data_IF_705632087650
#
_entry.id   IF_705632087650
#
_cell.length_a   1.000
_cell.length_b   1.000
_cell.length_c   1.000
_cell.angle_alpha   90.00
_cell.angle_beta   90.00
_cell.angle_gamma   90.00
#
_symmetry.space_group_name_H-M   'P 1'
#
loop_
_entity.id
_entity.type
_entity.pdbx_description
1 polymer ?
#
# COMPACT_ATOMS: atom_id res chain seq x y z
N UNK A 1 -20.09 7.45 42.14
CA UNK A 1 -19.99 7.55 40.40
C UNK A 1 -18.93 7.47 39.70
N UNK A 2 -18.72 6.11 38.98
CA UNK A 2 -17.48 5.89 38.82
C UNK A 2 -17.21 7.05 37.37
N UNK A 3 -15.95 7.83 37.13
CA UNK A 3 -15.70 8.04 36.30
C UNK A 3 -16.26 7.11 34.93
N UNK A 4 -17.02 7.84 33.51
CA UNK A 4 -16.80 7.35 32.38
C UNK A 4 -15.61 6.29 32.26
N UNK A 5 -15.73 5.18 31.92
CA UNK A 5 -14.69 4.58 31.02
C UNK A 5 -14.12 5.43 29.85
N UNK A 6 -12.53 5.29 29.86
CA UNK A 6 -11.66 6.36 29.26
C UNK A 6 -12.35 6.14 27.41
N UNK A 7 -12.70 6.72 27.03
CA UNK A 7 -13.32 6.59 25.47
C UNK A 7 -11.73 5.73 24.51
N UNK A 8 -12.55 4.24 24.29
CA UNK A 8 -11.88 3.34 23.33
C UNK A 8 -11.34 4.57 22.10
N UNK A 9 -9.73 4.28 21.64
CA UNK A 9 -9.95 5.06 20.68
C UNK A 9 -10.51 4.35 19.69
N UNK A 10 -10.73 5.40 18.46
CA UNK A 10 -11.90 4.81 17.32
C UNK A 10 -11.17 3.62 16.63
N UNK A 11 -11.83 3.05 16.00
CA UNK A 11 -11.14 1.60 15.22
C UNK A 11 -10.83 2.26 14.44
N UNK A 12 -9.14 1.37 13.85
CA UNK A 12 -8.16 2.18 12.94
C UNK A 12 -8.66 3.05 11.91
N UNK A 13 -10.10 2.14 11.10
CA UNK A 13 -10.78 2.65 10.17
C UNK A 13 -11.63 4.05 10.34
N UNK A 14 -11.78 4.35 11.44
CA UNK A 14 -12.81 5.71 11.83
C UNK A 14 -11.33 7.17 11.77
N UNK A 15 -10.19 7.06 12.50
CA UNK A 15 -9.82 7.80 12.07
C UNK A 15 -8.96 7.71 11.12
N UNK A 16 -8.39 7.00 10.28
CA UNK A 16 -7.79 6.88 9.02
C UNK A 16 -8.79 7.53 8.21
N UNK A 17 -10.24 7.72 8.27
CA UNK A 17 -11.35 7.98 7.64
C UNK A 17 -11.42 9.67 7.33
N UNK A 18 -11.10 9.77 9.27
CA UNK A 18 -10.87 11.03 9.56
C UNK A 18 -10.22 12.03 8.78
N UNK A 19 -9.22 11.29 8.60
CA UNK A 19 -7.42 12.10 8.08
C UNK A 19 -8.01 12.40 6.61
N UNK A 20 -8.57 11.19 5.87
CA UNK A 20 -9.01 11.28 4.18
C UNK A 20 -9.73 12.14 4.16
N UNK A 21 -11.16 12.85 5.30
CA UNK A 21 -11.78 13.84 4.94
C UNK A 21 -11.32 14.77 5.01
N UNK A 22 -9.94 15.33 6.04
CA UNK A 22 -9.81 16.50 6.66
C UNK A 22 -9.28 16.95 5.27
N UNK A 23 -7.86 16.02 4.89
CA UNK A 23 -6.31 16.25 4.01
C UNK A 23 -6.26 15.22 3.37
N UNK A 24 -5.09 15.33 2.24
CA UNK A 24 -4.71 14.29 1.55
C UNK A 24 -3.66 13.49 2.20
N UNK A 25 -3.72 12.42 2.49
CA UNK A 25 -2.76 11.43 3.57
C UNK A 25 -1.73 11.30 1.81
N UNK A 26 -0.57 10.62 2.94
CA UNK A 26 0.86 10.64 2.26
C UNK A 26 1.16 8.73 2.16
N UNK A 27 0.51 7.95 1.34
CA UNK A 27 1.79 6.76 1.33
C UNK A 27 3.25 6.66 1.05
N UNK A 28 3.72 5.35 1.72
CA UNK A 28 5.47 5.17 1.51
C UNK A 28 5.80 5.39 0.04
N UNK A 29 7.13 4.74 -0.20
CA UNK A 29 7.51 4.45 -0.96
C UNK A 29 8.20 3.59 -1.24
N UNK A 30 8.98 3.17 -2.84
CA UNK A 30 9.79 1.61 -2.95
C UNK A 30 10.78 1.03 -1.54
N UNK A 31 9.99 -0.22 -1.05
CA UNK A 31 10.93 -0.69 -0.03
C UNK A 31 11.89 -1.54 -1.01
N UNK A 32 11.55 -1.84 -2.37
CA UNK A 32 12.73 -2.31 -3.14
C UNK A 32 13.75 -1.77 -3.19
N UNK A 33 13.13 -0.39 -3.33
CA UNK A 33 14.31 0.41 -4.01
C UNK A 33 15.82 0.75 -2.75
N UNK A 34 14.79 1.05 -1.90
CA UNK A 34 15.27 1.38 -0.72
C UNK A 34 16.01 -0.26 0.27
N UNK A 35 16.16 -1.10 -0.02
CA UNK A 35 16.84 -2.13 0.04
C UNK A 35 17.86 -2.41 -0.46
N UNK A 36 18.00 -2.02 -2.32
CA UNK A 36 18.77 -2.09 -3.03
C UNK A 36 20.24 -1.09 -2.44
N UNK A 37 19.84 -0.19 -2.18
CA UNK A 37 20.55 1.24 -2.08
C UNK A 37 21.85 0.50 -0.72
N UNK A 38 21.20 -0.29 -0.01
CA UNK A 38 21.93 -1.32 0.86
C UNK A 38 23.15 -2.18 0.71
N UNK A 39 23.02 -2.19 -0.67
CA UNK A 39 24.55 -3.29 -1.24
C UNK A 39 24.37 -5.07 -0.35
N UNK A 40 23.34 -5.70 0.05
CA UNK A 40 22.91 -6.53 0.61
C UNK A 40 23.64 -7.83 -0.05
N UNK A 41 24.05 -8.71 0.26
CA UNK A 41 24.71 -9.92 -0.17
C UNK A 41 23.81 -11.06 0.35
N UNK A 42 24.02 -12.69 -0.95
CA UNK A 42 23.41 -13.72 -0.15
C UNK A 42 23.05 -14.08 1.57
N UNK A 43 24.40 -13.70 1.82
CA UNK A 43 24.64 -13.97 3.23
C UNK A 43 23.57 -13.64 4.16
N UNK A 44 22.87 -12.27 3.69
CA UNK A 44 21.73 -10.69 4.69
C UNK A 44 21.21 -11.90 4.70
N UNK A 45 20.30 -12.41 3.25
CA UNK A 45 19.33 -13.36 3.44
C UNK A 45 19.17 -14.42 4.10
N UNK A 46 20.29 -15.19 5.01
CA UNK A 46 20.35 -16.23 5.86
C UNK A 46 20.16 -15.99 6.89
N UNK A 47 18.80 -16.53 7.54
CA UNK A 47 18.98 -16.81 9.04
C UNK A 47 19.69 -18.03 9.49
N UNK A 48 20.41 -18.24 10.89
CA UNK A 48 21.19 -19.47 11.28
C UNK A 48 20.33 -20.80 10.66
N UNK A 49 18.84 -20.79 10.86
CA UNK A 49 17.76 -21.76 9.94
C UNK A 49 17.98 -22.25 8.88
N UNK A 50 18.31 -21.43 7.75
CA UNK A 50 18.77 -20.86 6.64
C UNK A 50 19.97 -21.07 5.80
N UNK A 51 20.86 -21.42 6.68
CA UNK A 51 22.50 -21.65 6.40
C UNK A 51 22.56 -22.46 5.93
N UNK A 52 22.13 -23.57 5.78
CA UNK A 52 22.51 -24.64 4.60
C UNK A 52 21.10 -24.60 3.39
N UNK A 53 20.67 -23.97 3.36
CA UNK A 53 19.42 -23.47 2.46
C UNK A 53 19.77 -23.69 0.61
N UNK A 54 19.57 -24.96 0.01
CA UNK A 54 19.95 -25.63 -1.09
C UNK A 54 19.72 -24.53 -2.31
N UNK A 55 19.47 -23.08 -2.40
CA UNK A 55 18.99 -22.30 -2.76
C UNK A 55 19.44 -21.30 -2.61
N UNK A 56 19.98 -20.01 -3.68
CA UNK A 56 20.02 -19.00 -3.49
C UNK A 56 18.77 -17.86 -2.68
N UNK A 57 18.78 -16.96 -2.02
CA UNK A 57 17.73 -16.96 -1.16
C UNK A 57 17.70 -15.06 -1.69
N UNK A 58 19.02 -14.34 -2.23
CA UNK A 58 19.18 -13.39 -2.02
C UNK A 58 17.89 -12.82 -3.73
N UNK A 59 17.44 -12.03 -3.77
CA UNK A 59 16.08 -11.25 -4.24
C UNK A 59 14.53 -11.28 -3.68
N UNK A 60 14.90 -12.46 -2.68
CA UNK A 60 13.24 -12.43 -1.66
C UNK A 60 13.34 -11.34 -0.75
N UNK A 61 12.95 -10.71 -1.10
CA UNK A 61 13.78 -9.08 -0.19
C UNK A 61 12.81 -9.27 1.21
N UNK A 62 11.33 -9.57 0.99
CA UNK A 62 10.08 -10.27 2.00
C UNK A 62 10.90 -10.56 2.97
N UNK A 63 12.24 -12.40 2.80
CA UNK A 63 12.48 -12.64 3.74
C UNK A 63 13.59 -11.50 4.58
N UNK A 64 14.01 -10.73 4.58
CA UNK A 64 14.77 -9.65 5.19
C UNK A 64 14.30 -9.01 6.47
N UNK A 65 12.73 -9.25 6.36
CA UNK A 65 11.82 -8.79 7.80
C UNK A 65 12.26 -10.12 8.98
N UNK A 66 13.06 -11.13 8.07
CA UNK A 66 13.04 -12.44 9.72
C UNK A 66 14.73 -11.83 9.37
N UNK A 67 15.64 -12.10 8.60
CA UNK A 67 17.15 -12.14 8.32
C UNK A 67 17.57 -10.56 8.71
N UNK A 68 17.20 -9.44 7.94
CA UNK A 68 18.05 -7.95 8.57
C UNK A 68 16.40 -7.59 8.97
N UNK A 69 15.72 -7.60 9.96
CA UNK A 69 14.82 -6.92 10.75
C UNK A 69 15.68 -5.46 11.02
N UNK A 70 16.81 -5.11 11.26
CA UNK A 70 17.25 -3.38 11.78
C UNK A 70 17.11 -2.95 10.37
N UNK A 71 16.93 -3.62 8.87
CA UNK A 71 17.27 -2.40 7.26
C UNK A 71 15.90 -2.48 7.23
N UNK A 72 14.72 -3.48 7.39
CA UNK A 72 13.37 -3.44 6.90
C UNK A 72 12.68 -2.03 7.94
N UNK A 73 12.94 -2.37 9.72
CA UNK A 73 12.38 -1.06 10.24
C UNK A 73 12.97 0.37 10.17
N UNK A 74 14.50 0.61 9.96
CA UNK A 74 15.31 1.93 9.30
C UNK A 74 14.24 2.05 8.10
N UNK A 75 13.62 1.40 7.12
CA UNK A 75 13.01 1.92 5.88
C UNK A 75 11.93 2.55 6.79
N UNK A 76 11.21 1.49 6.67
CA UNK A 76 10.03 2.08 7.23
C UNK A 76 9.64 3.57 8.53
N UNK A 77 10.86 3.20 9.43
CA UNK A 77 11.08 4.95 10.18
C UNK A 77 11.48 6.21 8.96
N UNK A 78 12.16 5.74 8.18
CA UNK A 78 12.70 6.67 7.03
C UNK A 78 11.61 6.93 6.00
N UNK A 79 10.86 6.61 5.97
CA UNK A 79 9.41 6.99 4.94
C UNK A 79 8.79 7.53 6.10
N UNK A 80 8.40 7.20 7.07
CA UNK A 80 7.14 7.84 8.55
C UNK A 80 7.85 9.24 8.72
N UNK A 81 9.54 9.60 9.12
CA UNK A 81 10.51 10.39 9.02
C UNK A 81 10.03 11.97 7.78
N UNK A 82 10.10 11.15 7.17
CA UNK A 82 9.51 11.36 5.38
C UNK A 82 8.18 12.20 5.42
N UNK A 83 7.12 11.83 6.33
CA UNK A 83 5.91 12.83 6.23
C UNK A 83 4.55 11.80 5.85
N UNK A 84 5.68 10.27 5.38
CA UNK A 84 4.63 9.00 5.72
C UNK A 84 3.50 8.76 6.80
N UNK A 85 1.66 9.13 5.95
CA UNK A 85 0.96 9.03 7.07
C UNK A 85 0.74 7.54 6.80
N UNK A 86 0.42 6.36 5.97
CA UNK A 86 0.74 5.32 6.15
C UNK A 86 2.04 4.42 5.44
N UNK A 87 2.16 3.18 5.56
CA UNK A 87 3.53 2.33 5.16
C UNK A 87 3.11 1.68 4.92
N UNK A 88 3.28 0.67 3.80
CA UNK A 88 3.07 -0.58 3.62
C UNK A 88 4.29 -1.82 3.96
N UNK A 89 3.53 -2.53 4.37
CA UNK A 89 4.54 -4.04 4.96
C UNK A 89 5.49 -4.31 4.04
N UNK A 90 6.42 -4.93 3.91
CA UNK A 90 7.47 -5.79 3.31
C UNK A 90 7.13 -6.85 3.04
N UNK A 91 5.60 -6.86 2.36
CA UNK A 91 5.47 -8.70 2.14
C UNK A 91 4.72 -8.43 0.66
N UNK A 92 5.12 -7.64 0.13
CA UNK A 92 4.80 -8.31 -1.31
C UNK A 92 4.17 -9.48 -2.43
N UNK A 93 5.65 -10.28 -1.50
CA UNK A 93 5.70 -11.85 -2.20
C UNK A 93 5.36 -12.52 -0.93
N UNK A 94 5.03 -11.99 -0.02
CA UNK A 94 4.36 -13.11 1.21
C UNK A 94 3.33 -14.10 1.05
N UNK A 95 3.52 -14.92 0.06
CA UNK A 95 2.26 -15.42 -0.35
C UNK A 95 2.86 -17.00 -0.13
N UNK A 96 2.01 -18.36 -0.05
CA UNK A 96 2.65 -19.62 -0.08
C UNK A 96 3.24 -19.68 -1.94
N UNK A 97 2.29 -19.75 -3.00
CA UNK A 97 2.83 -19.29 -4.11
C UNK A 97 3.86 -18.71 -4.42
N UNK A 98 4.12 -17.60 -4.15
CA UNK A 98 5.48 -16.81 -4.27
C UNK A 98 6.56 -17.13 -3.82
N UNK A 99 6.40 -17.65 -2.24
CA UNK A 99 7.26 -18.03 -1.66
C UNK A 99 8.18 -19.65 -1.76
N UNK A 100 7.25 -20.50 -2.54
CA UNK A 100 7.83 -21.60 -2.93
C UNK A 100 8.88 -21.60 -4.47
N UNK A 101 8.87 -20.28 -5.28
CA UNK A 101 9.91 -20.28 -6.09
C UNK A 101 11.29 -20.12 -5.61
N UNK A 102 11.87 -20.34 -3.40
CA UNK A 102 12.45 -19.99 -2.53
C UNK A 102 12.18 -21.11 -1.53
N UNK A 103 11.41 -22.16 -1.78
CA UNK A 103 10.93 -23.18 -0.96
C UNK A 103 11.32 -22.82 0.80
N UNK A 104 10.04 -21.64 0.47
CA UNK A 104 10.09 -21.13 1.96
C UNK A 104 8.82 -20.67 2.13
N UNK A 105 7.69 -21.78 1.87
CA UNK A 105 6.25 -21.41 2.00
C UNK A 105 5.87 -21.62 3.59
N UNK A 106 6.55 -22.39 4.17
CA UNK A 106 6.17 -22.80 5.91
C UNK A 106 6.72 -21.51 5.96
N UNK A 107 7.55 -20.28 5.92
CA UNK A 107 7.88 -19.14 6.52
C UNK A 107 6.95 -18.16 6.32
N UNK A 108 5.76 -18.00 5.60
CA UNK A 108 4.55 -17.42 5.14
C UNK A 108 3.46 -16.48 6.45
N UNK A 109 3.36 -17.39 7.22
CA UNK A 109 3.19 -17.19 8.73
C UNK A 109 4.09 -15.73 8.86
N UNK A 110 5.18 -16.11 9.62
CA UNK A 110 6.12 -15.73 10.21
C UNK A 110 6.53 -14.33 9.49
N UNK A 111 7.01 -14.44 7.96
CA UNK A 111 7.11 -13.75 7.28
C UNK A 111 6.21 -11.97 7.49
N UNK A 112 4.82 -12.55 7.20
CA UNK A 112 3.34 -11.76 7.58
C UNK A 112 3.42 -10.84 9.01
N UNK A 113 3.76 -11.58 9.67
CA UNK A 113 3.53 -10.80 11.09
C UNK A 113 5.07 -10.57 11.77
N UNK A 114 6.36 -10.69 11.14
CA UNK A 114 7.00 -10.16 11.55
C UNK A 114 6.73 -8.63 10.83
N UNK A 115 6.64 -8.44 9.56
CA UNK A 115 6.78 -7.15 8.93
C UNK A 115 5.89 -6.49 9.20
N UNK A 116 4.45 -6.56 9.26
CA UNK A 116 3.53 -5.98 10.47
C UNK A 116 4.17 -5.40 11.55
N UNK A 117 4.69 -6.21 12.62
CA UNK A 117 5.09 -5.62 14.02
C UNK A 117 6.87 -4.62 13.35
N UNK A 118 7.32 -5.18 12.18
CA UNK A 118 8.57 -3.98 12.05
C UNK A 118 8.00 -2.58 11.71
N UNK A 119 7.05 -2.21 11.19
CA UNK A 119 6.59 -1.04 10.83
C UNK A 119 5.46 -0.39 11.81
N UNK A 120 5.38 -1.25 12.72
CA UNK A 120 4.32 -1.01 13.82
C UNK A 120 5.09 -0.38 14.48
N UNK A 121 6.51 -0.93 14.40
CA UNK A 121 7.76 -0.17 15.86
C UNK A 121 8.10 1.03 15.17
N UNK A 122 8.22 0.99 14.00
CA UNK A 122 8.60 2.03 13.19
C UNK A 122 7.30 3.46 13.36
N UNK A 123 6.50 3.01 12.81
CA UNK A 123 5.55 3.90 13.41
C UNK A 123 5.10 4.68 14.88
N UNK A 124 5.17 3.84 15.71
CA UNK A 124 5.26 4.40 17.31
C UNK A 124 6.26 4.54 17.54
N UNK A 125 7.11 4.53 16.89
CA UNK A 125 8.61 5.32 17.24
C UNK A 125 8.21 6.52 16.61
N UNK A 126 8.21 7.27 15.45
CA UNK A 126 7.65 8.36 14.86
C UNK A 126 6.72 8.77 16.02
N UNK A 127 5.19 8.17 16.30
CA UNK A 127 4.49 8.78 16.82
C UNK A 127 4.68 9.60 18.40
N UNK A 128 5.76 8.47 18.91
CA UNK A 128 6.48 9.20 20.40
C UNK A 128 7.38 10.22 20.40
N UNK A 129 8.14 10.09 19.03
CA UNK A 129 8.94 11.40 18.91
C UNK A 129 8.48 12.77 18.67
N UNK A 130 7.27 12.56 17.97
CA UNK A 130 6.58 13.97 17.86
C UNK A 130 5.67 14.60 18.82
N UNK A 131 5.20 13.21 19.73
CA UNK A 131 4.39 13.40 21.12
C UNK A 131 5.35 14.00 21.54
N UNK A 132 6.65 13.87 21.97
CA UNK A 132 7.97 14.48 22.82
C UNK A 132 8.00 16.09 22.59
N UNK A 133 8.20 16.29 21.09
CA UNK A 133 8.39 17.76 20.83
C UNK A 133 6.95 18.79 20.85
N UNK A 134 5.63 17.55 20.91
CA UNK A 134 4.58 18.37 21.72
C UNK A 134 4.46 18.85 23.13
N UNK A 135 5.02 18.38 23.71
CA UNK A 135 4.92 18.23 25.25
C UNK A 135 6.13 19.34 25.84
N UNK A 136 5.49 20.01 26.39
CA UNK A 136 6.76 21.40 27.05
C UNK A 136 7.55 20.83 27.89
N UNK A 137 9.01 21.04 27.89
CA UNK A 137 9.71 20.40 28.62
C UNK A 137 9.44 21.14 30.29
N UNK A 138 9.02 20.19 31.47
CA UNK A 138 8.50 20.75 32.61
C UNK A 138 10.61 21.45 32.90
N UNK A 139 10.52 22.85 32.67
CA UNK A 139 11.53 23.63 33.27
C UNK A 139 11.80 24.88 32.81
N UNK A 140 11.41 25.13 31.72
CA UNK A 140 11.98 26.40 30.99
C UNK A 140 10.87 27.72 30.99
N UNK A 141 11.04 28.18 31.98
CA UNK A 141 10.38 29.73 32.37
C UNK A 141 11.20 31.02 31.98
N UNK A 142 10.92 31.13 30.21
CA UNK A 142 11.95 32.05 29.67
C UNK A 142 10.57 32.33 28.71
N UNK A 143 10.46 33.74 28.92
CA UNK A 143 9.18 34.45 28.27
C UNK A 143 9.75 35.29 26.89
N UNK A 144 9.29 34.06 25.84
CA UNK A 144 9.55 33.88 24.29
C UNK A 144 8.35 34.49 23.86
N UNK A 145 8.39 35.45 23.17
CA UNK A 145 7.29 36.90 22.58
C UNK A 145 6.37 36.03 21.10
N UNK A 146 6.80 34.77 21.07
CA UNK A 146 5.94 34.24 20.69
C UNK A 146 4.82 33.77 20.90
N UNK A 147 3.33 34.01 20.93
CA UNK A 147 2.17 33.43 21.59
C UNK A 147 2.08 31.63 21.53
N UNK A 148 2.43 30.95 23.44
CA UNK A 148 2.36 29.57 23.21
C UNK A 148 1.19 28.86 22.67
N UNK A 149 0.00 29.68 21.97
CA UNK A 149 -1.15 29.20 21.93
C UNK A 149 -1.72 27.75 21.13
N UNK A 150 -0.59 28.24 20.02
CA UNK A 150 -0.59 27.09 18.62
C UNK A 150 0.36 25.80 18.52
N UNK A 151 0.63 25.32 19.62
CA UNK A 151 1.37 24.10 19.35
C UNK A 151 0.42 23.32 20.64
N UNK A 152 -0.19 23.12 21.72
CA UNK A 152 -0.98 22.53 22.30
C UNK A 152 -2.26 21.32 22.22
N UNK A 153 -2.26 22.29 20.88
CA UNK A 153 -3.98 22.03 19.85
C UNK A 153 -3.97 21.20 18.81
N UNK A 154 -2.64 21.11 18.65
CA UNK A 154 -2.37 19.94 17.15
C UNK A 154 -2.47 18.47 17.85
N UNK A 155 -3.81 18.01 16.76
CA UNK A 155 -3.68 16.14 17.50
C UNK A 155 -2.47 15.72 16.83
N UNK A 156 -2.06 14.76 17.76
CA UNK A 156 -1.49 13.74 18.01
C UNK A 156 -0.69 12.70 16.54
N UNK A 157 -0.20 13.28 16.13
CA UNK A 157 0.21 12.63 14.75
C UNK A 157 0.20 10.81 15.20
N UNK A 158 -0.87 10.54 14.13
CA UNK A 158 -0.94 8.65 13.87
C UNK A 158 -0.67 8.24 12.51
N UNK A 159 0.64 7.41 12.63
CA UNK A 159 0.29 6.18 11.64
C UNK A 159 0.21 5.14 11.55
N UNK A 160 -0.37 4.66 9.90
CA UNK A 160 -1.41 3.22 9.60
C UNK A 160 -0.44 2.59 8.76
N UNK A 161 -0.39 1.24 9.65
CA UNK A 161 0.28 0.54 8.83
C UNK A 161 -0.60 -0.49 7.67
N UNK A 162 -0.52 -0.44 6.45
CA UNK A 162 -0.93 -1.23 5.50
C UNK A 162 -0.08 -2.45 5.11
N UNK A 163 -1.43 -3.97 5.09
CA UNK A 163 -0.38 -4.97 4.82
C UNK A 163 -0.47 -5.35 3.44
N UNK A 164 0.45 -5.32 2.80
CA UNK A 164 1.18 -5.20 1.42
C UNK A 164 0.69 -6.64 0.69
N UNK A 165 -0.49 -6.73 -0.07
CA UNK A 165 -0.67 -8.01 -0.94
C UNK A 165 -0.30 -7.88 -2.04
N UNK A 166 0.57 -8.60 -2.33
CA UNK A 166 0.90 -8.14 -3.78
C UNK A 166 0.06 -9.00 -4.95
N UNK A 167 0.68 -9.44 -6.55
CA UNK A 167 -0.43 -10.03 -7.32
C UNK A 167 0.20 -11.43 -7.48
N UNK A 168 0.92 -12.16 -6.44
CA UNK A 168 1.55 -13.18 -6.69
C UNK A 168 2.74 -13.34 -8.12
N UNK A 169 3.32 -14.33 -8.31
CA UNK A 169 3.92 -14.43 -9.86
C UNK A 169 3.08 -15.34 -10.54
N UNK A 170 1.77 -15.66 -10.76
CA UNK A 170 0.61 -16.83 -11.65
C UNK A 170 -0.79 -16.04 -12.05
N UNK A 171 -0.50 -16.13 -13.16
CA UNK A 171 -1.92 -15.58 -13.60
C UNK A 171 -2.99 -16.50 -13.65
N UNK A 172 -4.25 -16.39 -12.88
CA UNK A 172 -5.44 -16.63 -13.06
C UNK A 172 -6.27 -17.05 -14.29
N UNK A 173 -6.38 -15.63 -15.10
CA UNK A 173 -7.26 -15.19 -15.71
C UNK A 173 -6.51 -15.56 -17.58
N UNK A 174 -5.35 -16.12 -17.60
CA UNK A 174 -4.17 -15.94 -18.56
C UNK A 174 -3.32 -17.20 -18.58
N UNK A 175 -3.31 -18.11 -19.99
CA UNK A 175 -2.16 -19.15 -19.49
C UNK A 175 -1.06 -18.53 -19.81
N UNK A 176 -0.14 -19.21 -19.38
CA UNK A 176 1.64 -18.74 -19.26
C UNK A 176 2.18 -19.11 -20.46
N UNK A 177 0.96 -20.07 -21.41
CA UNK A 177 2.07 -20.76 -22.70
C UNK A 177 0.58 -20.51 -23.39
N UNK A 178 1.21 -19.59 -24.45
CA UNK A 178 0.50 -19.23 -25.92
C UNK A 178 -0.04 -20.36 -26.48
N UNK A 179 0.48 -21.46 -26.59
CA UNK A 179 0.00 -22.39 -27.58
C UNK A 179 -1.10 -23.78 -26.71
N UNK A 180 -0.88 -23.07 -25.58
CA UNK A 180 -2.24 -23.79 -24.48
C UNK A 180 -3.23 -22.89 -23.77
N UNK A 181 -4.35 -22.25 -24.79
CA UNK A 181 -5.19 -20.87 -24.31
C UNK A 181 -6.24 -21.95 -23.03
N UNK A 182 -6.23 -22.74 -22.85
CA UNK A 182 -6.85 -23.67 -22.46
C UNK A 182 -6.08 -23.66 -20.32
N UNK A 183 -5.11 -23.76 -20.52
CA UNK A 183 -4.12 -24.05 -19.06
C UNK A 183 -4.10 -22.97 -18.48
N UNK A 184 -4.24 -23.02 -17.25
CA UNK A 184 -3.61 -22.35 -16.07
C UNK A 184 -2.75 -22.89 -14.88
N UNK A 185 -2.34 -21.97 -14.79
CA UNK A 185 -0.65 -22.69 -13.54
C UNK A 185 -1.53 -22.67 -12.14
N UNK A 186 -2.66 -21.99 -12.18
CA UNK A 186 -2.75 -21.94 -10.04
C UNK A 186 -4.54 -21.41 -10.89
N UNK A 187 -5.09 -22.15 -9.34
CA UNK A 187 -6.36 -22.24 -9.59
C UNK A 187 -7.06 -21.01 -8.67
N UNK A 188 -8.24 -20.50 -8.36
CA UNK A 188 -9.04 -19.81 -7.63
C UNK A 188 -8.78 -20.10 -6.48
N UNK A 189 -9.04 -21.45 -6.16
CA UNK A 189 -8.94 -21.68 -4.59
C UNK A 189 -7.47 -22.12 -3.93
N UNK A 190 -6.91 -21.69 -4.91
CA UNK A 190 -5.47 -21.91 -4.40
C UNK A 190 -4.53 -20.61 -4.29
N UNK A 191 -5.32 -19.56 -5.18
CA UNK A 191 -5.13 -18.13 -5.29
C UNK A 191 -5.83 -17.61 -3.12
N UNK A 192 -7.00 -18.08 -3.11
CA UNK A 192 -7.92 -17.59 -2.29
C UNK A 192 -7.23 -18.26 -0.76
N UNK A 193 -6.70 -19.77 -0.73
CA UNK A 193 -5.91 -20.09 0.29
C UNK A 193 -5.11 -19.23 0.29
N UNK A 194 -4.02 -19.23 -0.25
CA UNK A 194 -2.73 -18.77 -0.35
C UNK A 194 -2.78 -16.72 0.36
N UNK A 195 -4.01 -16.22 -0.02
CA UNK A 195 -4.17 -15.24 0.02
C UNK A 195 -4.89 -15.08 1.49
N UNK A 196 -5.69 -16.10 1.55
CA UNK A 196 -6.28 -16.12 3.18
C UNK A 196 -5.02 -16.12 4.48
N UNK A 197 -4.16 -17.16 3.73
CA UNK A 197 -3.04 -17.00 4.95
C UNK A 197 -2.09 -16.28 5.58
N UNK A 198 -1.76 -15.66 4.06
CA UNK A 198 -1.05 -14.39 4.26
C UNK A 198 -1.56 -13.27 4.85
N UNK A 199 -2.74 -12.63 4.63
CA UNK A 199 -3.90 -11.94 5.45
C UNK A 199 -4.16 -12.12 7.02
N UNK A 200 -4.55 -13.71 7.05
CA UNK A 200 -4.63 -13.79 8.62
C UNK A 200 -3.28 -13.45 9.49
N UNK A 201 -2.24 -13.82 8.78
CA UNK A 201 -0.80 -13.57 9.58
C UNK A 201 -0.63 -12.13 9.44
N UNK A 202 -1.20 -10.91 8.25
CA UNK A 202 -0.59 -9.97 8.65
C UNK A 202 -1.83 -9.15 9.69
N UNK A 203 -3.05 -9.52 9.87
CA UNK A 203 -3.57 -8.91 10.56
C UNK A 203 -2.94 -9.80 12.30
N UNK A 204 -2.74 -11.04 12.24
CA UNK A 204 -2.70 -11.13 13.52
C UNK A 204 -1.07 -10.42 14.25
N UNK A 205 -0.72 -9.72 13.13
CA UNK A 205 0.48 -8.82 12.88
C UNK A 205 0.34 -7.37 13.52
N UNK A 206 -1.08 -7.16 13.54
CA UNK A 206 -1.55 -6.17 14.00
C UNK A 206 -1.63 -4.97 12.62
N UNK A 207 -1.62 -5.17 11.77
CA UNK A 207 -1.96 -4.14 10.50
C UNK A 207 -2.89 -3.13 10.52
N UNK A 208 -2.85 -1.84 10.49
CA UNK A 208 -4.28 -1.21 10.61
C UNK A 208 -5.24 -1.42 9.36
N UNK A 209 -4.44 -1.73 8.18
CA UNK A 209 -5.87 -1.90 6.81
C UNK A 209 -4.84 -2.74 6.27
N UNK A 210 -5.32 -3.09 4.82
CA UNK A 210 -4.72 -3.95 4.02
C UNK A 210 -5.24 -3.91 2.36
N UNK A 211 -3.79 -3.87 1.57
CA UNK A 211 -3.73 -3.18 0.39
C UNK A 211 -2.95 -4.39 -0.67
N UNK A 212 -4.35 -4.71 -1.53
CA UNK A 212 -3.97 -5.53 -2.74
C UNK A 212 -3.52 -4.45 -3.62
N UNK A 213 -2.26 -4.78 -4.37
CA UNK A 213 -1.91 -3.81 -4.97
C UNK A 213 -1.13 -4.33 -5.93
N UNK A 214 -0.45 -3.83 -7.48
CA UNK A 214 -0.05 -3.86 -8.24
C UNK A 214 -0.59 -5.16 -8.85
N UNK A 215 -2.37 -5.47 -9.19
CA UNK A 215 -3.31 -5.93 -9.53
C UNK A 215 -3.25 -5.84 -11.15
N UNK A 216 -2.03 -7.27 -11.50
CA UNK A 216 -2.29 -7.34 -13.50
C UNK A 216 -3.66 -8.38 -13.70
N UNK A 217 -3.80 -8.82 -12.74
CA UNK A 217 -5.06 -9.81 -12.91
C UNK A 217 -5.74 -10.05 -12.15
N UNK A 218 -7.19 -9.46 -12.58
CA UNK A 218 -8.63 -9.01 -12.10
C UNK A 218 -8.74 -10.35 -11.35
N UNK A 219 -8.45 -11.57 -12.01
CA UNK A 219 -9.11 -12.53 -11.31
C UNK A 219 -8.34 -13.02 -10.24
N UNK A 220 -6.98 -12.74 -9.92
CA UNK A 220 -6.40 -13.16 -8.99
C UNK A 220 -6.93 -11.92 -7.83
N UNK A 221 -6.91 -10.75 -8.20
CA UNK A 221 -7.89 -9.65 -7.11
C UNK A 221 -9.21 -10.19 -6.53
N UNK A 222 -9.81 -10.73 -7.54
CA UNK A 222 -10.78 -11.26 -6.78
C UNK A 222 -11.07 -12.35 -6.06
N UNK A 223 -10.21 -13.33 -5.63
CA UNK A 223 -9.66 -14.27 -5.27
C UNK A 223 -8.77 -14.08 -3.65
N UNK A 224 -8.06 -12.66 -4.06
CA UNK A 224 -7.96 -12.04 -2.86
C UNK A 224 -8.83 -11.63 -2.21
N UNK A 225 -9.84 -10.64 -2.99
CA UNK A 225 -11.12 -10.16 -2.01
C UNK A 225 -11.95 -11.21 -1.78
N UNK A 226 -12.29 -12.51 -2.07
CA UNK A 226 -12.83 -13.48 -1.34
C UNK A 226 -12.19 -13.82 -0.57
N UNK A 227 -10.91 -14.26 -0.34
CA UNK A 227 -9.74 -14.24 0.99
C UNK A 227 -10.57 -13.67 2.31
N UNK A 228 -10.10 -12.45 2.03
CA UNK A 228 -10.37 -11.51 2.82
C UNK A 228 -11.89 -11.49 3.36
N UNK A 229 -12.89 -11.61 2.54
CA UNK A 229 -14.11 -11.57 3.17
C UNK A 229 -14.73 -12.92 4.12
N UNK A 230 -14.27 -13.82 3.60
CA UNK A 230 -13.88 -15.09 4.22
C UNK A 230 -12.91 -14.77 5.79
N UNK A 231 -12.10 -14.01 5.77
CA UNK A 231 -10.78 -13.90 7.06
C UNK A 231 -11.86 -12.62 7.57
N UNK A 232 -12.93 -11.47 7.33
CA UNK A 232 -13.50 -11.18 8.48
C UNK A 232 -14.85 -11.60 8.84
N UNK A 233 -15.20 -12.64 8.04
CA UNK A 233 -16.52 -13.15 8.79
C UNK A 233 -15.58 -14.22 9.88
N UNK A 234 -14.55 -15.00 9.84
CA UNK A 234 -14.22 -15.60 10.69
C UNK A 234 -13.88 -14.33 11.74
N UNK A 235 -13.19 -13.27 11.67
CA UNK A 235 -12.71 -12.14 12.62
C UNK A 235 -13.89 -11.72 13.48
N UNK A 236 -14.80 -11.63 12.67
CA UNK A 236 -16.55 -10.88 13.44
C UNK A 236 -15.99 -9.23 13.13
N UNK A 237 -15.17 -8.90 12.64
CA UNK A 237 -14.74 -7.41 12.04
C UNK A 237 -14.31 -7.45 10.79
N UNK A 238 -14.02 -6.17 10.44
CA UNK A 238 -13.53 -6.28 8.61
C UNK A 238 -12.54 -4.60 9.08
N UNK A 239 -11.03 -4.71 8.24
CA UNK A 239 -10.05 -3.88 8.28
C UNK A 239 -10.40 -2.85 6.67
N UNK A 240 -10.18 -1.60 6.82
CA UNK A 240 -10.44 -1.15 5.57
C UNK A 240 -9.17 -1.90 4.49
N UNK A 241 -9.92 -2.06 3.00
CA UNK A 241 -9.31 -2.80 2.31
C UNK A 241 -8.56 -1.72 1.09
N UNK A 242 -7.91 -1.23 1.10
CA UNK A 242 -6.92 -0.14 -0.03
C UNK A 242 -7.02 -1.45 -1.32
N UNK A 243 -7.06 -1.13 -2.48
CA UNK A 243 -7.08 -2.01 -3.94
C UNK A 243 -6.62 -1.18 -4.77
N UNK A 244 -5.43 -1.71 -5.43
CA UNK A 244 -4.87 -1.24 -6.26
C UNK A 244 -3.88 -1.66 -7.64
N UNK A 245 -4.84 -1.06 -8.59
CA UNK A 245 -4.30 -1.45 -10.47
C UNK A 245 -3.19 -1.24 -11.08
N UNK A 246 -2.41 -2.18 -11.61
CA UNK A 246 -1.39 -1.12 -12.40
C UNK A 246 -1.82 -1.87 -14.17
N UNK A 247 -1.93 -0.70 -14.65
CA UNK A 247 -1.73 -0.52 -16.17
C UNK A 247 -0.08 -0.88 -16.84
N UNK A 248 -0.07 -1.91 -18.06
CA UNK A 248 0.94 -2.31 -18.52
C UNK A 248 1.54 -1.02 -19.47
N UNK A 249 0.82 -0.28 -19.89
CA UNK A 249 1.25 -0.04 -20.97
C UNK A 249 0.31 1.38 -21.60
N UNK A 250 0.15 2.61 -22.52
CA UNK A 250 0.06 3.44 -23.04
C UNK A 250 -1.70 2.89 -23.49
N UNK A 251 -1.80 2.35 -23.47
CA UNK A 251 -3.55 1.24 -24.28
C UNK A 251 -4.19 1.65 -22.79
N UNK A 252 -3.93 1.70 -21.56
CA UNK A 252 -4.85 2.11 -20.35
C UNK A 252 -5.65 0.90 -20.04
N UNK A 253 -4.67 -0.35 -20.15
CA UNK A 253 -5.52 -1.53 -20.15
C UNK A 253 -4.60 -2.19 -18.87
N UNK A 254 -5.01 -3.05 -18.20
CA UNK A 254 -4.44 -4.18 -17.20
C UNK A 254 -3.60 -4.93 -17.82
N UNK A 255 -2.58 -6.11 -17.90
CA UNK A 255 -1.75 -7.33 -18.12
C UNK A 255 -3.14 -8.14 -19.06
N UNK A 256 -3.82 -8.16 -17.70
CA UNK A 256 -5.05 -9.10 -18.46
C UNK A 256 -6.40 -8.47 -19.52
N UNK A 257 -6.03 -7.10 -19.86
CA UNK A 257 -7.15 -6.51 -20.83
C UNK A 257 -7.65 -5.84 -20.72
N UNK A 258 -7.73 -5.73 -19.32
CA UNK A 258 -9.03 -4.74 -18.94
C UNK A 258 -8.69 -3.43 -18.61
N UNK A 259 -10.24 -2.46 -19.43
CA UNK A 259 -9.64 -1.25 -18.73
C UNK A 259 -9.91 -0.97 -17.05
N UNK A 260 -10.16 0.28 -16.91
CA UNK A 260 -10.05 1.18 -15.90
C UNK A 260 -11.52 0.89 -15.04
N UNK A 261 -12.39 1.29 -15.93
CA UNK A 261 -13.91 0.91 -15.60
C UNK A 261 -14.53 -0.44 -15.84
N UNK A 262 -13.87 -0.86 -16.40
CA UNK A 262 -14.03 -2.68 -16.42
C UNK A 262 -13.67 -2.86 -14.66
N UNK A 263 -12.16 -2.94 -14.71
CA UNK A 263 -11.52 -2.63 -13.39
C UNK A 263 -12.78 -2.58 -11.96
N UNK A 264 -13.06 -1.58 -12.07
CA UNK A 264 -13.59 -1.39 -11.15
C UNK A 264 -15.10 -1.82 -11.11
N UNK A 265 -15.92 -1.89 -12.35
CA UNK A 265 -17.35 -2.39 -11.86
C UNK A 265 -16.81 -3.66 -11.38
N UNK A 266 -15.57 -4.74 -11.50
CA UNK A 266 -15.20 -6.03 -11.13
C UNK A 266 -15.03 -5.86 -9.78
N UNK A 267 -14.34 -4.96 -9.15
CA UNK A 267 -13.97 -5.32 -7.70
C UNK A 267 -15.00 -4.27 -6.49
N UNK A 268 -16.06 -3.45 -7.42
CA UNK A 268 -17.03 -2.91 -6.55
C UNK A 268 -17.50 -3.04 -5.55
N UNK A 269 -18.28 -4.59 -5.95
CA UNK A 269 -18.54 -5.60 -4.77
C UNK A 269 -18.33 -5.24 -3.64
N UNK A 270 -16.51 -5.75 -3.34
CA UNK A 270 -15.81 -5.40 -2.30
C UNK A 270 -16.05 -4.26 -1.26
N UNK A 271 -16.69 -3.57 -1.60
CA UNK A 271 -16.51 -1.87 -0.61
C UNK A 271 -15.22 -1.66 -0.41
N UNK A 272 -14.71 -1.24 -1.43
CA UNK A 272 -13.49 -0.81 -1.11
C UNK A 272 -13.14 0.14 -0.04
N UNK A 273 -12.12 0.87 0.33
CA UNK A 273 -11.94 2.36 1.46
C UNK A 273 -11.42 2.61 0.46
N UNK A 274 -10.27 2.60 -0.56
CA UNK A 274 -9.89 3.10 -1.60
C UNK A 274 -9.75 2.34 -2.65
N UNK A 275 -9.71 3.43 -3.84
CA UNK A 275 -9.20 2.29 -5.43
C UNK A 275 -8.40 3.37 -5.79
N UNK A 276 -7.05 2.55 -7.04
CA UNK A 276 -6.35 2.98 -6.85
C UNK A 276 -4.97 2.74 -8.00
N UNK A 277 -4.30 3.45 -8.76
CA UNK A 277 -3.47 2.98 -9.76
C UNK A 277 -1.67 3.04 -9.06
N UNK A 278 -0.74 2.17 -9.49
CA UNK A 278 0.63 1.95 -8.97
C UNK A 278 1.02 1.46 -10.05
N UNK A 279 2.29 1.58 -10.09
CA UNK A 279 3.41 0.58 -10.48
C UNK A 279 3.38 1.01 -12.32
N UNK A 280 4.26 0.22 -12.73
CA UNK A 280 4.41 0.00 -14.59
C UNK A 280 4.59 1.95 -15.21
N UNK A 281 3.97 2.64 -14.74
CA UNK A 281 4.14 3.88 -15.89
C UNK A 281 4.33 4.73 -14.23
N UNK A 282 4.87 5.93 -15.50
CA UNK A 282 5.16 7.08 -14.56
C UNK A 282 3.80 7.79 -14.28
N UNK A 283 3.95 8.66 -13.27
CA UNK A 283 3.20 9.86 -13.18
C UNK A 283 2.57 10.32 -14.23
N UNK A 284 3.21 11.09 -14.83
CA UNK A 284 2.45 11.49 -16.53
C UNK A 284 1.74 10.53 -17.14
N UNK A 285 2.41 9.50 -17.37
CA UNK A 285 1.45 8.20 -18.15
C UNK A 285 0.23 7.92 -17.27
N UNK A 286 0.66 8.06 -15.98
CA UNK A 286 -0.96 7.47 -15.21
C UNK A 286 -1.90 8.64 -15.27
N UNK A 287 -1.91 9.94 -15.70
CA UNK A 287 -2.68 10.79 -15.68
C UNK A 287 -4.23 10.53 -15.86
N UNK A 288 -4.31 10.26 -17.27
CA UNK A 288 -5.47 10.27 -17.90
C UNK A 288 -6.20 9.18 -17.42
N UNK A 289 -5.73 7.86 -16.94
CA UNK A 289 -6.59 6.69 -16.36
C UNK A 289 -7.06 6.88 -14.94
N UNK A 290 -5.97 7.94 -13.82
CA UNK A 290 -6.82 8.07 -12.59
C UNK A 290 -7.72 9.21 -12.57
N UNK A 291 -7.82 10.20 -14.33
CA UNK A 291 -8.82 11.44 -14.27
C UNK A 291 -10.45 10.24 -14.35
N UNK A 292 -10.05 9.50 -15.03
CA UNK A 292 -10.79 8.89 -15.32
C UNK A 292 -11.82 7.67 -13.98
N UNK A 293 -10.45 7.15 -13.12
CA UNK A 293 -10.60 6.36 -12.34
C UNK A 293 -11.80 7.85 -11.35
N UNK A 294 -11.24 8.54 -10.76
CA UNK A 294 -11.62 9.97 -9.77
C UNK A 294 -13.32 9.87 -10.41
N UNK A 295 -13.50 10.01 -11.52
CA UNK A 295 -14.86 10.23 -12.26
C UNK A 295 -15.83 9.16 -11.86
N UNK A 296 -15.55 7.82 -11.74
CA UNK A 296 -16.43 6.35 -11.58
C UNK A 296 -16.58 6.30 -10.27
N UNK A 297 -15.01 6.11 -9.33
CA UNK A 297 -15.06 5.90 -7.98
C UNK A 297 -15.98 6.10 -6.71
N UNK A 298 -16.82 5.52 -6.21
CA UNK A 298 -17.74 5.86 -4.90
C UNK A 298 -17.07 5.67 -4.09
N UNK A 299 -15.75 5.17 -3.98
CA UNK A 299 -14.47 5.55 -2.30
C UNK A 299 -13.45 6.54 -2.75
N UNK A 300 -12.45 6.89 -1.81
CA UNK A 300 -11.48 6.71 -1.95
C UNK A 300 -10.68 6.59 -3.10
N UNK A 301 -9.80 7.60 -3.47
CA UNK A 301 -9.12 7.01 -4.73
C UNK A 301 -7.24 7.53 -4.40
N UNK A 302 -6.80 6.70 -4.85
CA UNK A 302 -5.10 6.50 -4.44
C UNK A 302 -3.83 6.55 -5.80
N UNK A 303 -2.99 7.11 -5.54
CA UNK A 303 -2.12 7.32 -7.00
C UNK A 303 -0.39 6.70 -6.59
N UNK A 304 -0.05 6.17 -6.43
CA UNK A 304 1.32 6.03 -6.18
C UNK A 304 2.03 5.46 -6.98
N UNK A 305 2.85 6.51 -7.97
CA UNK A 305 3.39 6.03 -9.65
C UNK A 305 4.70 5.64 -8.91
N UNK A 306 5.58 5.01 -10.23
CA UNK A 306 7.44 5.00 -9.87
C UNK A 306 7.61 6.59 -10.26
N UNK A 307 9.21 7.22 -10.32
CA UNK A 307 9.43 7.50 -10.56
C UNK A 307 10.14 7.88 -11.62
N UNK A 308 9.33 7.88 -12.42
CA UNK A 308 9.23 7.90 -14.04
C UNK A 308 8.98 6.64 -14.51
N UNK A 309 9.60 6.21 -16.24
CA UNK A 309 9.84 4.70 -16.29
C UNK A 309 10.81 4.67 -15.78
N UNK A 310 11.01 3.17 -16.17
CA UNK A 310 12.92 2.69 -15.89
C UNK A 310 13.53 2.93 -16.88
N UNK A 311 14.78 3.18 -16.71
CA UNK A 311 15.69 3.51 -17.69
C UNK A 311 16.60 2.43 -18.11
N UNK A 312 17.48 2.69 -19.24
CA UNK A 312 18.36 1.16 -19.70
C UNK A 312 18.98 0.37 -18.54
N UNK A 313 19.10 1.12 -17.50
CA UNK A 313 19.83 0.41 -16.43
C UNK A 313 19.41 -0.35 -15.22
N UNK A 314 17.76 0.29 -15.66
CA UNK A 314 17.12 -0.47 -14.62
C UNK A 314 16.24 0.40 -13.33
N UNK A 315 17.05 1.50 -13.35
CA UNK A 315 16.81 2.80 -12.50
C UNK A 315 15.74 3.44 -12.87
N UNK A 316 15.88 4.89 -11.80
CA UNK A 316 14.39 5.96 -12.07
C UNK A 316 15.34 6.88 -12.01
N UNK A 317 14.95 7.66 -13.02
CA UNK A 317 15.42 9.66 -13.26
C UNK A 317 14.30 10.63 -13.21
N UNK A 318 12.75 10.16 -12.85
CA UNK A 318 12.62 11.43 -11.79
C UNK A 318 12.71 11.54 -10.87
N UNK A 319 12.97 13.32 -10.47
CA UNK A 319 13.59 13.49 -9.29
C UNK A 319 12.47 13.49 -7.95
N UNK A 320 12.77 13.89 -6.85
CA UNK A 320 11.57 14.79 -6.29
C UNK A 320 10.86 15.55 -6.62
N UNK A 321 11.28 16.72 -7.19
CA UNK A 321 10.74 17.82 -7.78
C UNK A 321 9.89 17.62 -9.22
N UNK A 322 10.10 16.85 -10.03
CA UNK A 322 9.54 16.22 -10.90
C UNK A 322 7.98 15.50 -10.49
N UNK A 323 8.20 14.71 -9.70
CA UNK A 323 7.17 13.64 -8.92
C UNK A 323 6.03 14.72 -8.31
N UNK A 324 6.99 15.61 -7.03
CA UNK A 324 5.72 16.53 -6.41
C UNK A 324 4.88 17.23 -7.70
N UNK A 325 5.86 17.77 -7.88
CA UNK A 325 4.79 18.54 -9.51
C UNK A 325 3.78 18.21 -10.33
N UNK A 326 4.01 16.58 -10.40
CA UNK A 326 2.63 15.88 -11.30
C UNK A 326 1.88 15.38 -9.96
N UNK A 327 2.26 15.18 -8.89
CA UNK A 327 1.35 14.44 -7.54
C UNK A 327 0.43 15.70 -6.87
N UNK A 328 1.49 17.22 -7.19
CA UNK A 328 0.23 18.35 -6.92
C UNK A 328 -0.43 18.81 -7.61
N UNK A 329 -0.29 18.37 -9.25
CA UNK A 329 -1.02 18.93 -10.11
C UNK A 329 -2.70 17.50 -9.87
N UNK A 330 -2.62 16.46 -9.47
CA UNK A 330 -3.00 15.38 -9.49
C UNK A 330 -4.03 15.88 -8.08
N UNK A 331 -3.56 16.30 -6.88
CA UNK A 331 -4.17 17.13 -5.95
C UNK A 331 -4.84 18.22 -6.14
N UNK A 332 -4.18 19.36 -7.43
CA UNK A 332 -5.21 20.58 -7.22
C UNK A 332 -6.52 20.47 -8.53
N UNK A 333 -6.22 19.39 -9.21
CA UNK A 333 -7.41 18.79 -9.99
C UNK A 333 -8.29 17.37 -9.17
N UNK A 334 -8.55 17.48 -7.49
CA UNK A 334 -9.46 16.45 -6.95
C UNK A 334 -9.01 15.42 -7.50
N UNK A 335 -8.12 14.68 -8.17
CA UNK A 335 -8.18 13.28 -8.30
C UNK A 335 -7.58 12.07 -7.01
N UNK A 336 -7.08 12.74 -6.21
CA UNK A 336 -6.26 12.03 -5.13
C UNK A 336 -6.90 12.01 -4.00
N UNK A 337 -6.90 11.44 -2.99
CA UNK A 337 -6.89 10.84 -1.20
C UNK A 337 -5.92 10.63 -1.02
N UNK A 338 -5.04 9.99 -1.43
CA UNK A 338 -4.17 9.31 -0.71
C UNK A 338 -2.89 9.12 -1.89
N UNK A 339 -2.15 9.96 -2.10
CA UNK A 339 -0.80 10.15 -2.89
C UNK A 339 0.48 9.35 -2.15
N UNK A 340 1.09 8.80 -3.02
CA UNK A 340 2.50 8.47 -2.63
C UNK A 340 3.72 7.99 -4.08
N UNK A 341 4.72 7.16 -3.47
CA UNK A 341 5.74 6.69 -4.28
C UNK A 341 5.37 5.09 -4.74
N UNK A 342 5.85 4.45 -5.84
CA UNK A 342 6.13 3.18 -5.95
C UNK A 342 7.65 2.58 -6.91
N UNK A 343 7.99 2.14 -7.45
CA UNK A 343 9.22 1.96 -7.57
C UNK A 343 9.93 3.45 -8.20
N UNK A 344 11.40 3.69 -7.69
CA UNK A 344 12.22 4.63 -7.50
C UNK A 344 12.08 5.66 -6.53
N UNK A 345 11.14 5.86 -6.41
CA UNK A 345 10.75 6.37 -4.68
C UNK A 345 11.63 6.50 -2.96
N UNK A 346 12.15 7.56 -2.87
CA UNK A 346 12.50 7.64 -1.84
C UNK A 346 11.68 8.39 -0.81
N UNK A 347 12.60 8.48 0.39
CA UNK A 347 11.76 9.39 1.69
C UNK A 347 12.15 10.68 0.73
N UNK A 348 13.13 11.46 -0.13
CA UNK A 348 12.98 13.06 -0.37
C UNK A 348 11.70 13.16 -1.23
N UNK A 349 11.79 12.07 -2.11
CA UNK A 349 10.43 11.98 -3.01
C UNK A 349 8.94 12.23 -2.39
N UNK A 350 8.77 11.59 -1.34
CA UNK A 350 7.66 11.51 -0.06
C UNK A 350 7.69 13.01 0.55
N UNK A 351 8.48 13.12 0.58
CA UNK A 351 8.74 14.73 1.63
C UNK A 351 8.14 16.04 0.68
N UNK A 352 8.48 15.72 -0.26
CA UNK A 352 7.98 16.42 -1.71
C UNK A 352 6.49 16.39 -2.05
N UNK A 353 6.20 15.26 -1.96
CA UNK A 353 4.81 14.81 -2.66
C UNK A 353 4.26 15.53 -1.16
N UNK A 354 4.18 15.17 -0.18
CA UNK A 354 3.92 15.94 1.02
C UNK A 354 3.65 17.05 1.10
N UNK A 355 4.69 17.90 0.95
CA UNK A 355 4.90 19.59 0.70
C UNK A 355 3.78 19.96 -0.27
N UNK A 356 4.00 19.64 -1.81
CA UNK A 356 3.15 19.86 -2.69
C UNK A 356 1.49 19.49 -2.54
N UNK A 357 1.24 18.48 -2.31
CA UNK A 357 -0.66 18.02 -1.80
C UNK A 357 -0.89 19.01 -1.12
N UNK A 358 -0.23 19.45 -0.02
CA UNK A 358 -0.36 20.06 1.75
C UNK A 358 -1.59 20.86 1.66
N UNK A 359 -1.29 21.80 0.63
CA UNK A 359 -2.36 22.97 0.53
C UNK A 359 -3.57 22.66 -0.36
N UNK A 360 -3.94 21.36 -0.92
CA UNK A 360 -5.16 21.01 -1.60
C UNK A 360 -6.16 20.34 -0.75
N UNK A 361 -7.33 20.52 -1.49
CA UNK A 361 -8.48 19.46 -0.67
C UNK A 361 -8.06 18.51 -1.20
N UNK A 362 -8.69 17.03 -0.16
CA UNK A 362 -8.89 15.64 -0.53
C UNK A 362 -10.19 15.75 -1.83
N UNK A 363 -10.10 14.59 -2.78
CA UNK A 363 -11.18 14.54 -3.03
C UNK A 363 -12.42 14.46 -2.78
N UNK A 364 -13.53 14.32 -3.38
CA UNK A 364 -14.61 13.71 -2.68
C UNK A 364 -14.96 12.45 -3.43
N UNK A 365 -15.35 11.78 -2.61
CA UNK A 365 -15.99 10.14 -3.35
C UNK A 365 -17.25 10.62 -4.00
N UNK A 366 -17.98 9.85 -5.14
CA UNK A 366 -18.73 9.90 -5.79
C UNK A 366 -19.98 9.23 -4.57
N UNK A 367 -21.31 9.88 -5.01
CA UNK A 367 -22.77 9.05 -4.22
C UNK A 367 -22.62 7.51 -4.96
N UNK A 368 -23.26 6.82 -4.01
CA UNK A 368 -23.49 5.72 -4.60
C UNK A 368 -24.55 5.50 -5.96
N UNK A 369 -24.18 4.60 -6.89
CA UNK A 369 -25.85 4.57 -7.53
C UNK A 369 -26.21 2.94 -7.71
N UNK A 370 -27.02 2.75 -7.71
CA UNK A 370 -27.91 2.13 -8.24
C UNK A 370 -28.25 1.36 -9.68
N UNK A 371 -27.10 1.87 -10.58
CA UNK A 371 -27.02 1.61 -12.22
C UNK A 371 -26.74 -0.41 -11.91
N UNK A 372 -26.83 -0.55 -12.69
CA UNK A 372 -26.11 -2.03 -12.76
C UNK A 372 -24.85 -1.82 -13.62
N UNK A 373 -24.15 -2.53 -13.32
CA UNK A 373 -23.07 -2.28 -13.37
C UNK A 373 -22.12 -4.19 -13.78
N UNK A 374 -22.07 -3.89 -14.71
CA UNK A 374 -21.12 -5.55 -15.43
C UNK A 374 -20.11 -5.35 -16.33
N UNK A 375 -19.02 -6.18 -16.52
CA UNK A 375 -17.66 -6.10 -17.02
C UNK A 375 -17.27 -7.32 -17.57
N UNK A 376 -16.71 -7.43 -18.50
CA UNK A 376 -15.95 -8.29 -19.44
C UNK A 376 -14.51 -7.88 -18.98
N UNK A 377 -13.78 -7.27 -20.38
CA UNK A 377 -13.05 -6.41 -20.79
C UNK A 377 -12.70 -5.19 -20.87
N UNK A 378 -14.33 -4.88 -20.97
CA UNK A 378 -14.61 -3.76 -20.84
C UNK A 378 -16.10 -3.39 -19.82
N UNK A 379 -16.35 -1.99 -19.59
CA UNK A 379 -17.55 -1.75 -18.65
C UNK A 379 -18.51 -1.83 -19.17
N UNK A 380 -19.82 -2.70 -19.14
CA UNK A 380 -21.20 -2.09 -19.19
C UNK A 380 -21.80 -1.17 -18.24
N UNK A 381 -22.86 -0.28 -18.58
CA UNK A 381 -23.16 0.05 -17.58
C UNK A 381 -24.83 0.51 -17.92
N UNK A 382 -26.23 -0.40 -17.24
CA UNK A 382 -27.29 -0.47 -17.76
C UNK A 382 -27.98 0.75 -16.82
N UNK A 383 -28.54 1.93 -17.39
CA UNK A 383 -29.07 3.03 -16.16
C UNK A 383 -30.68 2.48 -16.11
#
# INVERSE_FOLDING_TARGET
MEPPPETKPPAPSAALDALLRERIAILDGAMGTMIQERGLTEADFRSPALADHPQDLKGNNDLLSLTRPDVIEDIHYRYFAAGADIATTNTFSSTTIAQADYHLEHLVPELNRAAAQLASRAARRIEAEAAAIQTPALGDDAPTSASPRNKAERPLRRCFVAGGIGPTNRTASMSPDVNRPDYRAVTFDQLAAAYREQAAALVEGGVDLLLIETIFDTLNAKAALFALEQLFDDLGYRLPVMISVTITDASGRTLSGQTIAAFYHSIRHARPFSVGINCALGGAQMRPYLAELAQLAECYTTCHPNAGLPNAFGGYDETPADMAAILGDFAAHGFVNIAGGCCGSTPDHIRAIAAATAAHKPRTPLPHSHALRLSGLEPLTIQ
#
